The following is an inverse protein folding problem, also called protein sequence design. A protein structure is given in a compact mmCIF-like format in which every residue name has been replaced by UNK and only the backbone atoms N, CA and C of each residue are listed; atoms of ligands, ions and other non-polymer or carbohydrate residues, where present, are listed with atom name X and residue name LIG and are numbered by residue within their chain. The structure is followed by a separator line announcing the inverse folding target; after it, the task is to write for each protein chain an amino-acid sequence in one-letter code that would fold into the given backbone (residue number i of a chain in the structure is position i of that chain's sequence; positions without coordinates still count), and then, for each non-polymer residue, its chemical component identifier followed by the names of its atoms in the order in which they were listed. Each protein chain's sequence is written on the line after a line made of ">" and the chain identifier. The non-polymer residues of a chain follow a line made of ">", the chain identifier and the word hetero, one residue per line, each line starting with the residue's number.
data_IF_894067461356
#
_entry.id   IF_894067461356
#
_cell.length_a   1.000
_cell.length_b   1.000
_cell.length_c   1.000
_cell.angle_alpha   90.00
_cell.angle_beta   90.00
_cell.angle_gamma   90.00
#
_symmetry.space_group_name_H-M   'P 1'
#
loop_
_entity.id
_entity.type
_entity.pdbx_description
1 polymer ?
#
# COMPACT_ATOMS: atom_id res chain seq x y z
N UNK A 1 -6.20 5.16 5.76
CA UNK A 1 -5.61 5.28 4.20
C UNK A 1 -5.84 3.67 3.89
N UNK A 2 -5.03 3.56 2.54
CA UNK A 2 -4.81 2.22 2.10
C UNK A 2 -3.76 2.15 1.05
N UNK A 3 -3.54 0.49 0.85
CA UNK A 3 -2.71 0.54 -0.02
C UNK A 3 -2.77 0.11 -1.21
N UNK A 4 -2.27 0.02 -1.81
CA UNK A 4 -2.58 -0.41 -3.47
C UNK A 4 -0.85 -1.44 -3.97
N UNK A 5 -1.08 -2.05 -4.83
CA UNK A 5 0.19 -2.78 -5.38
C UNK A 5 0.45 -3.16 -7.01
N UNK A 6 1.83 -2.95 -7.62
CA UNK A 6 1.72 -2.93 -8.69
C UNK A 6 2.64 -3.81 -9.08
N UNK A 7 2.44 -4.72 -9.82
CA UNK A 7 2.96 -5.98 -10.52
C UNK A 7 4.44 -5.51 -11.05
N UNK A 8 5.53 -6.42 -11.45
CA UNK A 8 7.04 -6.31 -12.09
C UNK A 8 6.41 -5.88 -13.92
N UNK A 9 5.50 -6.54 -14.42
CA UNK A 9 5.04 -5.55 -15.63
C UNK A 9 4.47 -3.89 -15.80
N UNK A 10 4.37 -3.76 -14.48
CA UNK A 10 3.65 -2.41 -14.42
C UNK A 10 2.38 -2.09 -13.70
N UNK A 11 1.70 -3.47 -14.16
CA UNK A 11 0.10 -3.17 -14.03
C UNK A 11 0.14 -3.21 -12.56
N UNK A 12 -1.66 -2.87 -12.19
CA UNK A 12 -2.34 -2.77 -10.93
C UNK A 12 -2.44 -3.93 -10.31
N UNK A 13 -1.90 -4.58 -9.43
CA UNK A 13 -2.75 -5.87 -8.82
C UNK A 13 -4.04 -6.07 -8.78
N UNK A 14 -4.66 -7.23 -9.05
CA UNK A 14 -6.26 -7.29 -9.39
C UNK A 14 -6.72 -7.09 -8.19
N UNK A 15 -6.28 -7.70 -6.78
CA UNK A 15 -6.77 -7.45 -5.75
C UNK A 15 -7.02 -6.19 -5.02
N UNK A 16 -6.35 -4.60 -5.62
CA UNK A 16 -6.40 -3.68 -4.77
C UNK A 16 -7.51 -3.62 -4.77
N UNK A 17 -7.75 -2.45 -3.38
CA UNK A 17 -6.73 -2.26 -2.64
C UNK A 17 -6.28 -3.41 -1.46
N UNK A 18 -5.23 -3.98 -1.66
CA UNK A 18 -3.97 -4.37 -1.30
C UNK A 18 -4.40 -4.71 0.80
N UNK A 19 -5.13 -3.26 1.58
CA UNK A 19 -5.41 -2.77 2.27
C UNK A 19 -5.93 -1.62 2.54
N UNK A 20 -7.53 -1.67 3.06
CA UNK A 20 -7.97 -0.52 3.52
C UNK A 20 -9.60 -0.47 2.39
N UNK A 21 -9.72 0.83 2.56
CA UNK A 21 -9.53 1.72 3.44
C UNK A 21 -9.51 1.78 5.01
N UNK A 22 -8.91 1.60 5.70
CA UNK A 22 -8.32 1.59 7.09
C UNK A 22 -8.68 3.22 8.08
N UNK A 23 -10.04 3.40 8.50
CA UNK A 23 -10.26 4.83 9.28
C UNK A 23 -9.50 4.25 10.03
N UNK A 24 -8.87 6.10 10.62
CA UNK A 24 -8.14 6.44 11.79
C UNK A 24 -8.27 7.55 12.18
N UNK A 25 -8.82 7.91 13.51
CA UNK A 25 -9.37 9.23 14.16
C UNK A 25 -8.56 9.17 15.43
N UNK A 26 -8.02 10.58 14.87
CA UNK A 26 -6.41 11.08 15.72
C UNK A 26 -7.63 12.54 16.72
N UNK A 27 -6.92 12.77 17.63
CA UNK A 27 -7.38 13.98 18.99
C UNK A 27 -6.51 15.28 18.09
N UNK A 28 -7.15 15.89 18.34
CA UNK A 28 -5.78 17.68 18.15
C UNK A 28 -4.41 17.47 18.43
N UNK A 29 -3.75 17.53 17.46
CA UNK A 29 -1.97 17.37 17.93
C UNK A 29 -1.79 15.99 18.14
N UNK A 30 -2.97 14.53 18.00
CA UNK A 30 -2.22 13.40 17.93
C UNK A 30 -1.34 12.96 16.60
N UNK A 31 -0.39 11.88 16.66
CA UNK A 31 -0.41 11.48 16.00
C UNK A 31 -0.38 9.79 16.12
N UNK A 32 -0.46 9.30 14.96
CA UNK A 32 -0.10 7.33 14.95
C UNK A 32 0.73 6.96 14.13
N UNK A 33 1.36 5.91 14.74
CA UNK A 33 2.75 5.02 13.73
C UNK A 33 1.88 3.70 13.75
N UNK A 34 1.76 3.14 12.88
CA UNK A 34 1.56 1.46 12.42
C UNK A 34 2.49 0.70 11.83
N UNK A 35 3.03 -0.12 12.22
CA UNK A 35 3.69 -1.65 11.56
C UNK A 35 2.74 -2.19 10.65
N UNK A 36 3.38 -2.31 9.63
CA UNK A 36 2.32 -3.27 8.19
C UNK A 36 3.22 -4.27 7.93
N UNK A 37 2.40 -5.47 8.27
CA UNK A 37 3.01 -6.76 7.69
C UNK A 37 2.34 -6.81 6.32
N UNK A 38 3.15 -7.66 4.95
CA UNK A 38 2.23 -8.42 4.35
C UNK A 38 3.04 -9.55 3.81
N UNK A 39 2.54 -10.53 3.43
CA UNK A 39 3.23 -11.85 2.68
C UNK A 39 2.77 -12.09 1.72
N UNK A 40 4.19 -12.17 0.22
CA UNK A 40 4.12 -12.32 -0.50
C UNK A 40 3.99 -13.73 -1.39
N UNK A 41 2.82 -13.81 -2.12
CA UNK A 41 2.56 -15.44 -2.50
C UNK A 41 3.36 -16.37 -2.71
N UNK A 42 3.46 -17.58 -2.69
CA UNK A 42 4.94 -17.84 -3.66
C UNK A 42 4.69 -18.20 -5.06
N UNK A 43 3.70 -17.97 -5.44
CA UNK A 43 3.25 -17.95 -6.79
C UNK A 43 3.32 -16.62 -7.42
N UNK A 44 3.68 -15.66 -6.49
CA UNK A 44 3.81 -13.95 -7.32
C UNK A 44 5.13 -14.18 -8.14
N UNK A 45 5.23 -13.39 -9.41
CA UNK A 45 6.12 -13.48 -9.94
C UNK A 45 7.25 -12.45 -9.70
N UNK A 46 8.45 -13.26 -10.10
CA UNK A 46 9.59 -12.42 -10.15
C UNK A 46 9.25 -11.46 -10.46
N UNK A 47 10.21 -10.39 -9.67
CA UNK A 47 10.90 -9.30 -10.30
C UNK A 47 10.47 -7.88 -9.01
N UNK A 48 10.41 -7.06 -9.84
CA UNK A 48 9.77 -5.75 -9.04
C UNK A 48 8.92 -5.05 -8.76
N UNK A 49 8.13 -4.83 -7.58
CA UNK A 49 7.02 -4.15 -7.31
C UNK A 49 7.13 -3.19 -6.18
N UNK A 50 5.87 -2.56 -6.25
CA UNK A 50 5.87 -1.40 -5.62
C UNK A 50 4.37 -1.51 -5.25
N UNK A 51 4.55 -0.75 -3.67
CA UNK A 51 3.77 -0.79 -2.87
C UNK A 51 3.16 0.66 -2.75
N UNK A 52 1.78 1.29 -2.89
CA UNK A 52 1.62 2.92 -2.53
C UNK A 52 0.74 3.02 -1.27
N UNK A 53 1.06 3.84 -0.40
CA UNK A 53 0.67 3.58 0.59
C UNK A 53 -0.57 5.07 0.53
N UNK A 54 -1.21 5.07 1.02
CA UNK A 54 -1.96 6.77 0.57
C UNK A 54 -3.12 7.16 2.20
N UNK A 55 -2.64 7.95 2.22
CA UNK A 55 -3.41 8.95 3.47
C UNK A 55 -4.33 10.16 3.31
N UNK A 56 -5.62 9.88 3.72
CA UNK A 56 -7.07 10.40 3.22
C UNK A 56 -7.60 9.83 2.70
N UNK A 57 -8.99 10.05 2.24
CA UNK A 57 -9.91 9.95 1.28
C UNK A 57 -9.50 9.61 -0.05
N UNK A 58 -8.58 8.82 -0.60
CA UNK A 58 -8.30 9.30 -2.24
C UNK A 58 -9.69 8.46 -3.23
N UNK A 59 -10.10 8.16 -3.98
CA UNK A 59 -9.10 9.50 -4.70
C UNK A 59 -9.41 11.01 -4.66
N UNK A 60 -10.57 11.48 -3.98
CA UNK A 60 -11.26 13.18 -3.71
C UNK A 60 -10.40 13.93 -2.93
N UNK A 61 -9.91 12.84 -1.55
CA UNK A 61 -9.07 13.97 -0.78
C UNK A 61 -7.42 12.82 -0.37
N UNK A 62 -6.58 13.46 -0.86
CA UNK A 62 -5.43 12.44 -0.91
C UNK A 62 -4.15 13.39 -0.32
N UNK A 63 -3.93 13.53 0.89
CA UNK A 63 -3.69 14.16 2.10
C UNK A 63 -2.30 13.70 1.99
N UNK A 64 -1.66 12.69 1.86
CA UNK A 64 -0.23 12.16 1.33
C UNK A 64 0.10 10.65 0.78
N UNK A 65 0.81 10.68 -0.07
CA UNK A 65 1.29 8.88 -0.27
C UNK A 65 2.78 8.49 -0.22
N UNK A 66 2.98 7.31 0.04
CA UNK A 66 4.56 7.17 0.25
C UNK A 66 4.76 6.18 -0.83
N UNK A 67 6.30 5.01 -1.05
CA UNK A 67 5.99 4.18 -1.97
C UNK A 67 7.03 3.26 -1.73
N UNK A 68 6.70 2.21 -1.30
CA UNK A 68 7.71 1.14 -0.98
C UNK A 68 8.03 -0.14 -1.77
N UNK A 69 9.56 -0.04 -2.63
CA UNK A 69 10.13 -0.64 -3.69
C UNK A 69 10.28 -2.13 -3.00
N UNK A 70 10.16 -3.87 -3.80
CA UNK A 70 10.93 -4.72 -2.98
C UNK A 70 10.82 -5.22 -4.66
N UNK A 71 11.95 -6.50 -4.47
CA UNK A 71 12.14 -7.05 -5.42
C UNK A 71 11.82 -8.55 -4.96
N UNK A 72 10.71 -9.26 -5.89
CA UNK A 72 11.38 -10.76 -5.21
C UNK A 72 12.19 -11.72 -6.10
N UNK A 73 12.79 -12.73 -5.84
CA UNK A 73 14.07 -13.04 -6.18
C UNK A 73 13.68 -14.56 -5.99
N UNK A 74 14.35 -15.43 -6.99
CA UNK A 74 13.91 -16.87 -6.67
C UNK A 74 14.84 -17.46 -5.10
#
# INVERSE_FOLDING_TARGET
>A
GLIDAWLPNGSPYSGNPLLGPVPVTLAPGGSQSQYLTRTVPAIAPLGEYLLRVKVGNPPADLLDQDFFHFRVVP
#
